data_IF_376910119124
#
_entry.id   IF_376910119124
#
_cell.length_a   1.000
_cell.length_b   1.000
_cell.length_c   1.000
_cell.angle_alpha   90.00
_cell.angle_beta   90.00
_cell.angle_gamma   90.00
#
_symmetry.space_group_name_H-M   'P 1'
#
loop_
_entity.id
_entity.type
_entity.pdbx_description
1 polymer ?
#
# COMPACT_ATOMS: atom_id res chain seq x y z
N UNK A 1 -2.28 18.72 28.34
CA UNK A 1 -2.81 19.05 27.30
C UNK A 1 -2.38 19.51 25.99
N UNK A 2 -1.89 18.75 25.24
CA UNK A 2 -1.24 18.68 23.74
C UNK A 2 -2.08 18.73 22.65
N UNK A 3 -2.91 19.70 22.39
CA UNK A 3 -3.82 18.84 21.04
C UNK A 3 -2.62 18.98 19.44
N UNK A 4 -2.11 17.80 19.57
CA UNK A 4 -1.56 17.16 18.47
C UNK A 4 -2.00 17.19 17.17
N UNK A 5 -2.55 18.18 16.55
CA UNK A 5 -2.74 18.12 15.00
C UNK A 5 -1.97 17.22 14.34
N UNK A 6 -1.29 16.63 14.07
CA UNK A 6 -0.93 16.11 13.70
C UNK A 6 -1.11 15.57 12.16
N UNK A 7 -0.27 17.16 11.06
CA UNK A 7 -0.21 16.92 9.88
C UNK A 7 0.56 15.79 9.25
N UNK A 8 -0.16 15.14 8.35
CA UNK A 8 0.29 13.64 7.53
C UNK A 8 1.49 14.41 6.71
N UNK A 9 2.28 14.11 6.46
CA UNK A 9 3.27 14.63 5.34
C UNK A 9 3.56 13.70 4.69
N UNK A 10 2.64 13.30 3.08
CA UNK A 10 2.95 12.62 1.94
C UNK A 10 3.97 13.24 1.78
N UNK A 11 5.01 12.34 1.31
CA UNK A 11 5.94 12.61 0.22
C UNK A 11 6.08 11.54 -0.55
N UNK A 12 6.24 11.93 -2.05
CA UNK A 12 6.11 11.44 -3.02
C UNK A 12 7.39 11.03 -3.24
N UNK A 13 8.03 9.44 -2.89
CA UNK A 13 9.71 9.33 -3.06
C UNK A 13 10.30 8.82 -4.77
N UNK A 14 9.05 9.02 -5.32
CA UNK A 14 9.50 8.94 -7.01
C UNK A 14 10.18 9.99 -7.84
N UNK A 15 9.51 11.14 -7.49
CA UNK A 15 9.68 12.41 -8.14
C UNK A 15 11.20 12.83 -8.00
N UNK A 16 12.29 12.26 -7.29
CA UNK A 16 13.45 12.37 -7.06
C UNK A 16 14.85 11.41 -7.43
N UNK A 17 14.27 10.64 -8.38
CA UNK A 17 14.73 10.10 -9.55
C UNK A 17 14.78 9.71 -10.90
N UNK A 18 15.81 10.10 -11.35
CA UNK A 18 15.54 9.81 -13.02
C UNK A 18 14.47 8.85 -13.60
N UNK A 19 13.32 9.22 -14.29
CA UNK A 19 12.54 8.36 -15.06
C UNK A 19 12.58 6.79 -14.94
N UNK A 20 12.22 6.11 -13.68
CA UNK A 20 12.86 5.23 -13.18
C UNK A 20 12.57 3.59 -14.10
N UNK A 21 11.79 4.34 -14.79
CA UNK A 21 11.14 2.99 -15.45
C UNK A 21 11.08 3.35 -16.99
N UNK A 22 12.05 3.21 -17.89
CA UNK A 22 11.65 3.37 -19.30
C UNK A 22 10.67 2.31 -20.13
N UNK A 23 9.93 2.44 -19.33
CA UNK A 23 8.15 1.65 -19.58
C UNK A 23 7.84 0.93 -20.75
N UNK A 24 8.05 1.92 -21.62
CA UNK A 24 7.60 2.18 -23.14
C UNK A 24 8.89 1.05 -23.82
N UNK A 25 10.26 1.19 -23.71
CA UNK A 25 11.47 0.67 -23.80
C UNK A 25 11.00 -1.11 -23.44
N UNK A 26 10.57 -1.10 -22.01
CA UNK A 26 10.39 -2.25 -21.61
C UNK A 26 9.37 -3.04 -22.23
N UNK A 27 8.43 -2.38 -22.43
CA UNK A 27 6.98 -3.00 -23.17
C UNK A 27 7.60 -3.07 -24.70
N UNK A 28 7.86 -2.12 -25.54
CA UNK A 28 8.51 -2.88 -26.78
C UNK A 28 9.32 -3.75 -27.02
N UNK A 29 10.14 -4.00 -25.89
CA UNK A 29 11.40 -5.08 -25.66
C UNK A 29 10.45 -6.31 -25.70
N UNK A 30 9.63 -6.24 -24.63
CA UNK A 30 8.99 -7.56 -24.59
C UNK A 30 7.92 -8.63 -25.44
N UNK A 31 7.46 -7.10 -26.27
CA UNK A 31 6.41 -7.45 -27.15
C UNK A 31 6.80 -7.83 -28.52
N UNK A 32 8.00 -7.71 -28.44
CA UNK A 32 8.90 -8.09 -29.82
C UNK A 32 9.58 -8.54 -29.82
N UNK A 33 9.65 -9.45 -28.96
CA UNK A 33 9.96 -11.47 -28.44
C UNK A 33 8.96 -12.44 -29.40
N UNK A 34 9.43 -13.20 -29.70
CA UNK A 34 8.83 -14.63 -30.50
C UNK A 34 7.60 -14.65 -29.53
N UNK A 35 6.51 -15.52 -30.12
CA UNK A 35 5.01 -15.26 -29.28
C UNK A 35 5.29 -15.87 -27.72
N UNK A 36 6.09 -17.02 -27.42
CA UNK A 36 5.86 -17.70 -26.49
C UNK A 36 7.00 -17.33 -25.05
N UNK A 37 7.22 -15.92 -25.59
CA UNK A 37 8.06 -15.19 -24.52
C UNK A 37 7.77 -13.30 -24.57
N UNK A 38 6.38 -13.08 -24.82
CA UNK A 38 6.17 -11.93 -24.39
C UNK A 38 5.36 -11.82 -23.27
N UNK A 39 5.63 -10.78 -22.96
CA UNK A 39 5.02 -9.93 -21.00
C UNK A 39 5.10 -8.47 -21.30
N UNK A 40 3.96 -8.42 -20.11
CA UNK A 40 3.68 -7.45 -20.42
C UNK A 40 4.36 -6.80 -18.61
N UNK A 41 4.51 -5.87 -18.08
CA UNK A 41 5.10 -5.08 -16.66
C UNK A 41 3.98 -5.07 -16.36
N UNK A 42 3.93 -5.60 -15.22
CA UNK A 42 2.78 -5.54 -13.84
C UNK A 42 2.53 -4.42 -13.92
N UNK A 43 2.89 -3.53 -13.34
CA UNK A 43 2.57 -2.03 -13.37
C UNK A 43 1.74 -1.73 -14.83
N UNK A 44 1.40 -1.95 -15.98
CA UNK A 44 0.60 -2.10 -16.33
C UNK A 44 -0.71 -2.11 -15.81
N UNK A 45 -0.72 -3.18 -15.06
CA UNK A 45 -2.12 -3.73 -14.66
C UNK A 45 -2.61 -2.64 -13.62
N UNK A 46 -2.31 -1.44 -12.66
CA UNK A 46 -2.53 -0.63 -11.70
C UNK A 46 -3.06 0.84 -12.15
N UNK A 47 -3.78 0.62 -13.49
CA UNK A 47 -4.60 1.87 -13.83
C UNK A 47 -5.83 1.75 -12.65
N UNK A 48 -6.85 2.91 -13.15
CA UNK A 48 -8.44 3.23 -12.15
C UNK A 48 -8.81 2.00 -12.24
N UNK A 49 -8.93 0.96 -13.56
CA UNK A 49 -9.93 0.08 -14.23
C UNK A 49 -9.12 -1.31 -13.06
N UNK A 50 -8.13 -1.32 -13.27
CA UNK A 50 -7.51 -2.43 -12.69
C UNK A 50 -7.29 -2.46 -11.29
N UNK A 51 -7.58 -1.07 -10.47
CA UNK A 51 -7.87 -1.18 -9.50
C UNK A 51 -9.13 -1.47 -8.64
N UNK A 52 -10.21 -0.92 -9.62
CA UNK A 52 -11.76 -1.13 -9.31
C UNK A 52 -11.80 -2.92 -9.37
N UNK A 53 -10.95 -3.52 -9.90
CA UNK A 53 -11.15 -5.28 -10.77
C UNK A 53 -10.45 -5.48 -8.96
N UNK A 54 -9.60 -4.80 -8.47
CA UNK A 54 -8.86 -5.75 -7.18
C UNK A 54 -9.37 -5.18 -6.37
N UNK A 55 -10.67 -4.31 -5.98
CA UNK A 55 -11.45 -4.27 -5.14
C UNK A 55 -12.44 -5.40 -5.43
N UNK A 56 -12.94 -5.69 -6.39
CA UNK A 56 -13.69 -7.13 -6.65
C UNK A 56 -13.01 -8.39 -5.83
N UNK A 57 -12.03 -8.21 -6.84
CA UNK A 57 -11.27 -9.45 -6.27
C UNK A 57 -11.25 -9.64 -4.59
N UNK A 58 -11.12 -8.91 -3.94
CA UNK A 58 -10.82 -8.71 -2.19
C UNK A 58 -11.96 -9.48 -1.91
N UNK A 59 -13.22 -9.52 -2.59
CA UNK A 59 -14.53 -9.56 -1.65
C UNK A 59 -14.68 -11.19 -2.40
N UNK A 60 -13.76 -11.71 -3.45
CA UNK A 60 -13.99 -13.13 -3.42
C UNK A 60 -13.54 -13.92 -2.74
N UNK A 61 -14.84 -14.89 -2.61
CA UNK A 61 -14.63 -16.07 -1.10
C UNK A 61 -13.00 -16.84 -1.51
N UNK A 62 -12.49 -17.04 -2.77
CA UNK A 62 -11.52 -17.76 -2.76
C UNK A 62 -9.94 -16.77 -2.93
N UNK A 63 -10.16 -15.65 -2.65
CA UNK A 63 -9.09 -14.31 -2.44
C UNK A 63 -8.96 -14.81 -0.87
N UNK A 64 -8.62 -15.08 -0.49
CA UNK A 64 -8.06 -14.76 1.30
C UNK A 64 -7.14 -13.55 1.24
N UNK A 65 -6.40 -13.46 0.87
CA UNK A 65 -5.23 -12.51 0.91
C UNK A 65 -4.92 -11.56 1.81
N UNK A 66 -6.31 -10.44 1.20
CA UNK A 66 -6.63 -9.22 1.79
C UNK A 66 -7.43 -9.74 3.30
N UNK A 67 -8.21 -10.30 3.22
CA UNK A 67 -8.78 -10.69 4.94
C UNK A 67 -8.42 -10.88 5.72
N UNK A 68 -7.33 -12.30 5.00
CA UNK A 68 -6.20 -12.62 6.35
C UNK A 68 -5.15 -11.46 7.17
N UNK A 69 -4.84 -10.62 6.40
CA UNK A 69 -4.08 -9.26 6.52
C UNK A 69 -4.69 -8.19 7.03
N UNK A 70 -5.81 -7.82 6.97
CA UNK A 70 -6.83 -6.76 7.82
C UNK A 70 -6.87 -7.49 8.93
N UNK A 71 -7.23 -8.67 8.95
CA UNK A 71 -7.77 -9.88 10.53
C UNK A 71 -6.23 -9.80 11.54
N UNK A 72 -5.08 -9.74 10.93
CA UNK A 72 -3.59 -9.77 11.17
C UNK A 72 -3.68 -8.46 12.06
N UNK A 73 -3.17 -7.94 11.17
CA UNK A 73 -3.39 -6.11 11.40
C UNK A 73 -4.21 -5.82 12.19
N UNK A 74 -5.61 -5.64 12.63
CA UNK A 74 -6.59 -5.47 13.31
C UNK A 74 -5.87 -5.89 14.76
N UNK A 75 -5.83 -7.39 14.89
CA UNK A 75 -5.46 -8.27 15.72
C UNK A 75 -3.95 -7.69 16.74
N UNK A 76 -3.21 -7.10 15.74
CA UNK A 76 -2.08 -7.48 16.26
C UNK A 76 -1.21 -5.54 16.32
N UNK A 77 -1.92 -5.16 16.10
CA UNK A 77 -1.58 -3.30 15.94
C UNK A 77 -0.69 -3.04 17.22
N UNK A 78 -1.37 -3.10 18.19
CA UNK A 78 -1.08 -2.61 19.08
C UNK A 78 0.36 -3.40 20.06
N UNK A 79 0.06 -4.90 19.63
CA UNK A 79 1.68 -5.23 20.03
C UNK A 79 2.57 -4.48 19.33
N UNK A 80 2.79 -4.59 17.96
CA UNK A 80 3.23 -3.89 16.58
C UNK A 80 4.22 -2.63 17.10
N UNK A 81 2.86 -2.16 17.27
CA UNK A 81 3.16 -0.49 18.23
C UNK A 81 4.25 -1.04 19.52
N UNK A 82 3.75 -1.52 20.28
CA UNK A 82 4.24 -1.52 21.12
C UNK A 82 5.86 -2.34 21.11
N UNK A 83 6.27 -2.93 20.18
CA UNK A 83 7.48 -3.49 19.95
C UNK A 83 8.38 -3.05 19.44
N UNK A 84 7.55 -1.91 18.60
CA UNK A 84 8.64 -0.78 17.73
C UNK A 84 9.25 0.20 18.20
N UNK A 85 8.90 0.20 19.67
CA UNK A 85 9.66 1.21 20.34
C UNK A 85 9.35 2.65 20.31
N UNK A 86 10.20 3.77 20.90
CA UNK A 86 9.74 5.07 21.19
C UNK A 86 9.94 5.54 19.75
N UNK A 87 10.53 5.52 19.28
CA UNK A 87 10.64 6.53 18.35
C UNK A 87 10.08 5.60 16.55
N UNK A 88 9.11 6.33 16.11
CA UNK A 88 8.32 5.57 15.24
C UNK A 88 8.04 6.11 13.93
N UNK A 89 8.72 5.62 12.55
CA UNK A 89 8.37 6.00 11.66
C UNK A 89 7.92 4.81 10.67
N UNK A 90 6.20 5.28 10.22
CA UNK A 90 5.81 3.95 9.31
C UNK A 90 6.01 4.77 7.86
N UNK A 91 6.81 3.87 6.89
CA UNK A 91 6.54 3.55 5.69
C UNK A 91 5.82 2.76 4.74
N UNK A 92 4.86 2.99 4.41
CA UNK A 92 3.98 2.31 3.99
C UNK A 92 4.43 2.34 2.25
N UNK A 93 5.14 1.04 1.60
CA UNK A 93 5.40 1.10 0.31
C UNK A 93 3.96 0.59 -0.95
N UNK A 94 3.73 1.96 -0.72
CA UNK A 94 2.48 1.53 -2.28
C UNK A 94 0.90 1.77 -1.34
N UNK A 95 0.36 2.66 -1.32
CA UNK A 95 -0.49 3.19 -0.84
C UNK A 95 -1.64 2.61 -1.12
N UNK A 96 -1.69 1.76 -2.37
CA UNK A 96 -3.34 1.31 -3.03
C UNK A 96 -3.77 2.55 -3.82
N UNK A 97 -5.22 2.11 -3.29
CA UNK A 97 -6.21 2.91 -3.54
C UNK A 97 -7.09 3.42 -1.76
N UNK A 98 -6.67 4.51 -1.71
CA UNK A 98 -6.94 4.88 0.02
C UNK A 98 -8.59 5.08 -0.04
N UNK A 99 -8.89 5.64 -0.82
CA UNK A 99 -10.56 5.77 -0.60
C UNK A 99 -11.47 4.77 0.32
N UNK A 100 -11.26 3.27 0.14
CA UNK A 100 -11.53 2.44 1.40
C UNK A 100 -11.63 2.56 2.75
N UNK A 101 -10.10 2.74 2.83
CA UNK A 101 -9.31 3.11 4.22
C UNK A 101 -9.57 3.69 5.08
N UNK A 102 -10.47 5.17 4.68
CA UNK A 102 -10.79 6.20 5.70
C UNK A 102 -12.06 5.64 6.68
N UNK A 103 -12.58 4.53 6.22
CA UNK A 103 -13.94 4.25 7.23
C UNK A 103 -13.46 3.76 8.50
N UNK A 104 -12.13 2.36 8.04
CA UNK A 104 -11.95 1.53 9.36
C UNK A 104 -10.77 1.05 10.16
N UNK A 105 -9.74 2.48 9.33
CA UNK A 105 -8.65 2.06 10.51
C UNK A 105 -8.47 3.74 11.24
N UNK A 106 -9.35 3.53 12.03
CA UNK A 106 -8.86 4.86 13.24
C UNK A 106 -8.34 4.14 14.12
N UNK A 107 -6.86 4.00 14.07
CA UNK A 107 -5.75 3.67 15.46
C UNK A 107 -6.24 4.00 16.26
N UNK A 108 -6.97 4.15 17.51
CA UNK A 108 -7.14 5.40 18.25
C UNK A 108 -5.61 5.30 19.25
N UNK A 109 -5.42 6.62 19.44
CA UNK A 109 -4.29 6.95 19.65
C UNK A 109 -4.04 6.43 21.03
N UNK A 110 -2.78 5.78 21.18
CA UNK A 110 -2.17 5.00 22.59
C UNK A 110 -2.23 5.99 23.28
N UNK A 111 -2.46 5.78 25.12
CA UNK A 111 -2.06 6.62 25.90
C UNK A 111 -0.67 6.56 26.42
N UNK A 112 0.01 7.32 26.41
CA UNK A 112 1.39 7.36 26.80
C UNK A 112 1.33 6.77 28.63
N UNK A 113 2.34 6.15 28.92
CA UNK A 113 2.66 5.35 30.64
C UNK A 113 2.71 6.77 31.09
N UNK A 114 1.91 7.34 32.09
CA UNK A 114 2.78 7.97 32.93
C UNK A 114 2.39 9.69 32.83
N UNK A 115 1.59 10.08 32.67
CA UNK A 115 1.89 11.72 33.67
C UNK A 115 1.00 11.40 35.01
#
# INVERSE_FOLDING_TARGET
MHNGNGTIEVRDIRLQGEDSTNLRGELVASLTRPSSFRSIPSILLWDDRGQELFEDIMDCPQYYPFRAELALLSGYSDQMVIATGQSRLIIELGAGYVFHFSSQCFFPCIPSPGK
#
